data_IF_244379282760
#
_entry.id   IF_244379282760
#
_cell.length_a   1.000
_cell.length_b   1.000
_cell.length_c   1.000
_cell.angle_alpha   90.00
_cell.angle_beta   90.00
_cell.angle_gamma   90.00
#
_symmetry.space_group_name_H-M   'P 1'
#
loop_
_entity.id
_entity.type
_entity.pdbx_description
1 polymer ?
#
# COMPACT_ATOMS: atom_id res chain seq x y z
N UNK A 1 27.91 -13.20 -43.28
CA UNK A 1 28.08 -12.58 -42.10
C UNK A 1 28.20 -13.40 -40.84
N UNK A 2 29.52 -13.65 -40.78
CA UNK A 2 30.01 -13.81 -39.46
C UNK A 2 30.61 -13.07 -38.18
N UNK A 3 30.31 -13.52 -37.07
CA UNK A 3 30.57 -12.83 -36.24
C UNK A 3 31.39 -13.43 -34.76
N UNK A 4 32.63 -12.70 -34.74
CA UNK A 4 34.12 -12.86 -34.10
C UNK A 4 33.66 -12.78 -32.73
N UNK A 5 32.82 -13.80 -31.68
CA UNK A 5 32.90 -13.83 -30.58
C UNK A 5 33.47 -13.64 -29.55
N UNK A 6 34.93 -13.97 -30.15
CA UNK A 6 36.06 -13.89 -29.29
C UNK A 6 36.54 -12.97 -28.96
N UNK A 7 37.02 -12.43 -29.85
CA UNK A 7 37.26 -10.71 -29.96
C UNK A 7 36.79 -9.80 -29.07
N UNK A 8 35.12 -10.19 -29.40
CA UNK A 8 33.79 -9.18 -28.82
C UNK A 8 34.34 -9.36 -27.33
N UNK A 9 34.03 -10.44 -26.79
CA UNK A 9 34.53 -10.30 -25.38
C UNK A 9 35.36 -10.37 -24.89
N UNK A 10 36.46 -10.28 -25.45
CA UNK A 10 37.63 -9.95 -25.12
C UNK A 10 37.87 -8.49 -25.20
N UNK A 11 37.73 -7.59 -26.07
CA UNK A 11 37.45 -6.59 -26.41
C UNK A 11 36.74 -5.99 -24.98
N UNK A 12 35.30 -6.28 -24.54
CA UNK A 12 34.56 -5.77 -23.40
C UNK A 12 35.23 -6.14 -22.68
N UNK A 13 36.08 -7.49 -22.26
CA UNK A 13 37.05 -7.53 -20.94
C UNK A 13 38.46 -6.17 -20.48
N UNK A 14 38.64 -6.23 -21.97
CA UNK A 14 39.94 -5.29 -22.09
C UNK A 14 39.45 -3.72 -21.34
N UNK A 15 37.92 -3.49 -22.29
CA UNK A 15 37.63 -2.21 -21.26
C UNK A 15 37.03 -2.19 -20.27
N UNK A 16 36.78 -3.47 -19.54
CA UNK A 16 36.71 -3.52 -18.24
C UNK A 16 35.03 -3.30 -17.81
N UNK A 17 34.36 -3.52 -18.92
CA UNK A 17 32.65 -3.29 -19.29
C UNK A 17 32.04 -4.50 -18.60
N UNK A 18 31.00 -4.05 -17.69
CA UNK A 18 30.59 -5.37 -16.95
C UNK A 18 29.36 -6.02 -17.98
N UNK A 19 29.05 -7.19 -18.59
CA UNK A 19 27.87 -7.84 -18.86
C UNK A 19 26.92 -7.73 -18.87
N UNK A 20 26.72 -7.37 -17.89
CA UNK A 20 24.99 -6.96 -17.55
C UNK A 20 24.92 -5.23 -18.06
N UNK A 21 25.68 -4.40 -17.90
CA UNK A 21 25.58 -3.20 -18.83
C UNK A 21 25.64 -3.20 -20.03
N UNK A 22 26.31 -4.18 -20.88
CA UNK A 22 25.89 -4.22 -22.30
C UNK A 22 24.71 -4.74 -22.55
N UNK A 23 24.25 -5.69 -21.51
CA UNK A 23 22.77 -6.39 -22.03
C UNK A 23 21.65 -5.86 -21.77
N UNK A 24 21.27 -4.37 -20.76
CA UNK A 24 21.28 -3.50 -20.65
C UNK A 24 20.87 -3.10 -21.62
N UNK A 25 21.80 -2.07 -22.37
CA UNK A 25 21.77 -1.09 -23.39
C UNK A 25 21.81 -2.15 -24.93
N UNK A 26 21.62 -3.05 -24.63
CA UNK A 26 21.69 -3.59 -26.12
C UNK A 26 19.90 -4.32 -26.13
N UNK A 27 19.28 -3.83 -25.26
CA UNK A 27 18.07 -4.40 -24.68
C UNK A 27 17.83 -6.12 -24.35
N UNK A 28 18.77 -6.56 -24.33
CA UNK A 28 18.53 -8.26 -23.93
C UNK A 28 19.27 -8.78 -22.75
N UNK A 29 18.85 -9.94 -22.22
CA UNK A 29 19.27 -10.50 -21.14
C UNK A 29 20.41 -10.83 -21.30
N UNK A 30 21.32 -10.92 -20.02
CA UNK A 30 22.57 -11.55 -20.02
C UNK A 30 22.69 -12.74 -20.48
N UNK A 31 21.72 -13.54 -20.62
CA UNK A 31 22.36 -15.01 -20.62
C UNK A 31 22.38 -14.96 -22.31
N UNK A 32 21.52 -14.20 -23.06
CA UNK A 32 21.72 -13.56 -24.40
C UNK A 32 23.12 -13.15 -25.02
N UNK A 33 23.68 -12.48 -23.83
CA UNK A 33 24.72 -11.89 -24.78
C UNK A 33 26.13 -12.86 -24.37
N UNK A 34 25.95 -13.93 -23.29
CA UNK A 34 26.61 -14.53 -23.05
C UNK A 34 26.62 -15.96 -24.03
N UNK A 35 25.37 -16.20 -24.42
CA UNK A 35 25.29 -17.15 -25.69
C UNK A 35 26.47 -16.70 -27.21
N UNK A 36 26.42 -15.28 -27.24
CA UNK A 36 27.02 -14.80 -28.22
C UNK A 36 28.61 -14.80 -27.63
N UNK A 37 29.21 -14.60 -26.89
CA UNK A 37 30.19 -14.46 -26.29
C UNK A 37 31.32 -15.84 -26.22
N UNK A 38 30.17 -16.90 -26.33
CA UNK A 38 30.83 -17.98 -26.05
C UNK A 38 30.45 -19.08 -27.60
N UNK A 39 30.10 -18.40 -28.28
CA UNK A 39 29.84 -18.64 -29.91
C UNK A 39 29.03 -19.60 -30.08
N UNK A 40 27.58 -20.17 -28.86
CA UNK A 40 26.82 -20.92 -29.25
C UNK A 40 25.50 -20.42 -29.70
N UNK A 41 25.69 -19.27 -29.97
CA UNK A 41 24.46 -18.67 -30.67
C UNK A 41 25.23 -17.09 -31.46
N UNK A 42 24.79 -16.59 -33.04
CA UNK A 42 25.23 -15.48 -33.73
C UNK A 42 23.99 -14.15 -33.04
N UNK A 43 24.12 -13.05 -33.03
CA UNK A 43 23.48 -12.00 -33.04
C UNK A 43 23.68 -11.70 -34.69
N UNK A 44 22.19 -10.57 -35.07
CA UNK A 44 21.54 -10.58 -36.34
C UNK A 44 22.62 -9.25 -36.61
N UNK A 45 22.72 -8.95 -37.93
CA UNK A 45 23.40 -7.64 -38.40
C UNK A 45 23.26 -6.36 -37.30
N UNK A 46 21.71 -6.01 -37.41
CA UNK A 46 21.37 -5.00 -36.67
C UNK A 46 21.90 -5.14 -34.88
N UNK A 47 22.20 -6.05 -34.30
CA UNK A 47 22.60 -6.15 -33.17
C UNK A 47 24.17 -6.51 -33.37
N UNK A 48 24.82 -6.36 -33.94
CA UNK A 48 26.07 -6.73 -34.28
C UNK A 48 26.22 -5.33 -34.41
N UNK A 49 25.78 -4.26 -35.04
CA UNK A 49 26.40 -2.74 -35.17
C UNK A 49 26.10 -2.02 -33.94
N UNK A 50 25.07 -2.52 -33.39
CA UNK A 50 24.58 -1.96 -32.03
C UNK A 50 26.01 -2.05 -31.10
N UNK A 51 26.64 -3.24 -30.84
CA UNK A 51 27.24 -3.86 -29.89
C UNK A 51 28.83 -3.17 -30.58
N UNK A 52 29.78 -2.93 -31.36
CA UNK A 52 30.01 -2.37 -31.99
C UNK A 52 29.84 -0.97 -31.50
N UNK A 53 28.90 -0.27 -31.30
CA UNK A 53 28.50 1.07 -31.05
C UNK A 53 28.89 1.38 -29.39
N UNK A 54 28.53 0.24 -28.49
CA UNK A 54 28.32 0.15 -27.46
C UNK A 54 29.56 -0.21 -26.89
N UNK A 55 30.61 -0.88 -27.56
CA UNK A 55 31.94 -1.21 -27.06
C UNK A 55 32.83 0.08 -27.78
N UNK A 56 32.38 1.11 -28.48
CA UNK A 56 33.18 2.10 -29.24
C UNK A 56 34.45 1.57 -29.97
N UNK A 57 33.89 0.91 -31.10
CA UNK A 57 34.56 0.22 -31.46
C UNK A 57 34.25 -0.20 -33.28
N UNK A 58 35.42 -0.02 -34.25
CA UNK A 58 34.84 0.05 -35.68
C UNK A 58 34.00 -1.86 -35.83
N UNK A 59 33.25 -2.01 -36.43
CA UNK A 59 32.31 -3.11 -36.64
C UNK A 59 33.08 -4.24 -37.11
N UNK A 60 34.07 -3.95 -38.05
CA UNK A 60 35.06 -5.12 -38.51
C UNK A 60 35.84 -5.58 -37.57
N UNK A 61 35.92 -5.33 -36.19
CA UNK A 61 37.01 -5.51 -35.22
C UNK A 61 35.85 -6.83 -34.72
N UNK A 62 34.69 -6.90 -34.45
CA UNK A 62 34.03 -7.91 -34.33
C UNK A 62 33.17 -8.74 -35.07
N UNK A 63 33.02 -8.22 -36.77
CA UNK A 63 32.43 -8.83 -37.74
C UNK A 63 32.85 -9.20 -38.92
N UNK A 64 32.65 -9.70 -40.00
CA UNK A 64 32.67 -9.58 -41.53
C UNK A 64 31.95 -8.17 -42.04
N UNK A 65 31.62 -7.55 -41.39
CA UNK A 65 30.50 -6.45 -41.70
C UNK A 65 31.80 -4.81 -42.02
N UNK A 66 30.87 -4.36 -43.47
CA UNK A 66 32.06 -2.98 -43.35
C UNK A 66 31.06 -2.16 -42.69
N UNK A 67 32.34 -1.06 -42.08
CA UNK A 67 32.31 -0.25 -41.65
C UNK A 67 30.64 0.61 -42.40
N UNK A 68 29.93 1.13 -41.33
CA UNK A 68 28.89 1.98 -42.01
C UNK A 68 29.61 3.84 -42.47
N UNK A 69 29.81 4.60 -43.24
CA UNK A 69 29.80 5.69 -43.31
C UNK A 69 30.16 6.45 -42.15
N UNK A 70 31.11 6.59 -41.60
CA UNK A 70 30.64 7.38 -40.17
C UNK A 70 30.09 8.95 -40.35
N UNK A 71 28.42 8.50 -39.95
CA UNK A 71 27.50 10.13 -40.15
C UNK A 71 28.29 9.88 -38.19
N UNK A 72 28.82 10.40 -37.74
CA UNK A 72 29.31 11.46 -36.32
C UNK A 72 27.88 12.25 -35.81
N UNK A 73 26.82 11.85 -34.86
CA UNK A 73 26.25 12.81 -34.34
C UNK A 73 25.83 14.43 -34.77
N UNK A 74 25.38 14.37 -36.41
CA UNK A 74 24.86 15.39 -36.41
C UNK A 74 23.63 14.98 -37.62
N UNK A 75 22.91 14.00 -37.44
CA UNK A 75 22.05 13.35 -38.44
C UNK A 75 20.80 14.42 -38.66
N UNK A 76 20.65 15.19 -38.46
CA UNK A 76 19.92 16.47 -38.93
C UNK A 76 20.50 17.54 -39.92
N UNK A 77 21.70 17.94 -39.17
CA UNK A 77 22.26 19.40 -39.63
C UNK A 77 23.14 18.90 -41.18
N UNK A 78 23.68 17.74 -41.01
CA UNK A 78 24.60 17.64 -42.63
C UNK A 78 23.60 17.11 -43.69
N UNK A 79 22.43 16.45 -43.00
CA UNK A 79 21.70 15.95 -44.47
C UNK A 79 20.83 17.24 -44.30
N UNK A 80 20.24 17.76 -43.77
CA UNK A 80 19.68 19.27 -43.96
C UNK A 80 20.35 20.02 -44.84
N UNK A 81 21.86 20.18 -44.45
CA UNK A 81 22.76 21.09 -45.23
C UNK A 81 22.74 20.19 -46.65
N UNK A 82 23.03 19.24 -46.83
CA UNK A 82 23.12 18.60 -47.98
C UNK A 82 21.73 18.94 -49.10
N UNK A 83 20.63 18.56 -48.26
CA UNK A 83 19.44 18.96 -48.81
C UNK A 83 19.47 20.64 -49.57
N UNK A 84 19.91 21.20 -48.39
CA UNK A 84 19.50 22.56 -49.14
C UNK A 84 21.07 22.98 -50.30
N UNK A 85 21.64 22.29 -50.28
CA UNK A 85 22.43 22.19 -51.37
C UNK A 85 22.24 21.95 -52.90
N UNK A 86 21.35 20.57 -52.61
CA UNK A 86 20.80 20.31 -53.70
C UNK A 86 19.47 20.97 -54.10
N UNK A 87 19.33 21.77 -53.54
CA UNK A 87 17.87 23.00 -53.65
C UNK A 87 18.77 24.72 -54.00
N UNK A 88 20.21 24.32 -54.27
CA UNK A 88 21.13 25.81 -54.91
C UNK A 88 21.59 25.33 -56.39
N UNK A 89 21.51 24.06 -57.33
CA UNK A 89 22.22 23.70 -57.94
C UNK A 89 21.02 22.50 -59.07
N UNK A 90 20.45 22.43 -58.72
CA UNK A 90 19.14 21.72 -59.72
C UNK A 90 18.35 22.00 -60.19
N UNK A 91 18.03 21.55 -62.01
CA UNK A 91 16.83 22.55 -62.64
C UNK A 91 15.49 22.65 -61.52
N UNK A 92 14.66 23.79 -62.13
CA UNK A 92 12.95 24.11 -61.56
C UNK A 92 12.21 22.59 -61.11
N UNK A 93 12.23 21.35 -62.30
CA UNK A 93 11.52 20.35 -62.22
C UNK A 93 12.27 19.54 -60.88
N UNK A 94 13.53 19.12 -60.84
CA UNK A 94 13.85 17.81 -60.09
C UNK A 94 13.76 18.79 -58.61
N UNK A 95 14.10 19.97 -58.63
CA UNK A 95 13.94 21.00 -57.07
C UNK A 95 12.33 20.59 -56.76
N UNK A 96 11.24 20.49 -57.89
CA UNK A 96 9.51 20.78 -57.39
C UNK A 96 9.21 19.23 -57.12
N UNK A 97 10.52 18.20 -57.55
CA UNK A 97 10.32 16.62 -57.22
C UNK A 97 10.75 16.26 -55.83
N UNK A 98 11.63 16.69 -55.35
CA UNK A 98 12.30 17.03 -54.41
C UNK A 98 11.55 17.33 -53.47
N UNK A 99 11.16 18.33 -53.44
CA UNK A 99 9.95 19.12 -52.63
C UNK A 99 9.15 18.02 -52.37
N UNK A 100 8.62 17.50 -53.48
CA UNK A 100 6.88 17.28 -53.58
C UNK A 100 7.14 15.91 -52.42
N UNK A 101 8.52 14.94 -52.62
CA UNK A 101 9.24 13.88 -51.65
C UNK A 101 9.37 14.34 -50.63
N UNK A 102 10.08 15.21 -50.15
CA UNK A 102 9.66 15.46 -49.01
C UNK A 102 8.89 16.48 -47.82
N UNK A 103 7.96 17.15 -48.88
CA UNK A 103 6.57 17.35 -47.99
C UNK A 103 5.68 15.71 -47.67
N UNK A 104 5.58 14.85 -48.89
CA UNK A 104 4.78 13.61 -48.66
C UNK A 104 5.91 13.25 -47.38
N UNK A 105 7.40 12.68 -46.90
CA UNK A 105 8.09 12.45 -46.03
C UNK A 105 7.33 13.10 -44.97
N UNK A 106 7.16 14.21 -44.41
CA UNK A 106 6.64 15.25 -43.28
C UNK A 106 5.48 14.99 -43.38
N UNK A 107 4.24 14.83 -44.05
CA UNK A 107 3.24 14.60 -43.96
C UNK A 107 2.59 12.91 -43.28
N UNK A 108 3.48 12.13 -43.98
CA UNK A 108 3.64 10.75 -43.28
C UNK A 108 3.77 10.82 -41.81
N UNK A 109 4.84 11.61 -41.06
CA UNK A 109 5.44 11.72 -40.02
C UNK A 109 4.39 12.32 -39.44
N UNK A 110 3.85 13.03 -39.66
CA UNK A 110 2.75 14.12 -38.78
C UNK A 110 1.41 12.80 -38.96
N UNK A 111 1.39 12.40 -40.14
CA UNK A 111 -0.15 11.60 -39.84
C UNK A 111 0.49 10.12 -38.82
N UNK A 112 1.61 9.79 -38.67
CA UNK A 112 2.34 8.63 -37.81
C UNK A 112 1.89 9.21 -36.03
N UNK A 113 2.63 10.57 -36.22
CA UNK A 113 2.57 11.29 -35.24
C UNK A 113 1.03 11.44 -34.21
N UNK A 114 -0.28 11.69 -35.15
CA UNK A 114 -1.77 12.04 -35.15
C UNK A 114 -1.93 10.36 -34.80
N UNK A 115 -1.61 9.45 -35.29
CA UNK A 115 -2.65 8.45 -34.61
C UNK A 115 -1.59 8.04 -33.27
N UNK A 116 -0.46 7.92 -33.02
CA UNK A 116 0.18 7.40 -31.66
C UNK A 116 -0.44 8.43 -30.74
N UNK A 117 -0.85 9.64 -31.55
CA UNK A 117 -1.10 10.57 -30.27
C UNK A 117 -2.99 10.54 -29.79
N UNK A 118 -3.26 10.05 -30.60
CA UNK A 118 -4.91 9.46 -30.58
C UNK A 118 -4.96 8.11 -29.69
N UNK A 119 -4.70 7.38 -29.99
CA UNK A 119 -4.07 6.25 -29.44
C UNK A 119 -3.80 6.25 -27.59
N UNK A 120 -2.55 6.64 -27.91
CA UNK A 120 -2.51 7.36 -26.60
C UNK A 120 -3.28 8.22 -25.55
N UNK A 121 -4.16 9.17 -26.47
CA UNK A 121 -5.29 9.95 -25.77
C UNK A 121 -6.41 8.70 -25.83
N UNK A 122 -7.01 8.03 -26.26
CA UNK A 122 -7.64 7.27 -26.06
C UNK A 122 -7.30 6.34 -24.78
N UNK A 123 -6.22 5.71 -24.54
CA UNK A 123 -5.99 4.47 -23.52
C UNK A 123 -5.95 5.60 -21.98
N UNK A 124 -5.27 6.88 -22.33
CA UNK A 124 -5.73 7.90 -20.96
C UNK A 124 -6.73 8.09 -20.49
N UNK A 125 -7.29 8.22 -21.35
CA UNK A 125 -9.23 8.53 -21.37
C UNK A 125 -9.88 7.13 -20.95
N UNK A 126 -9.41 5.83 -20.83
CA UNK A 126 -10.37 5.08 -20.68
C UNK A 126 -10.04 4.36 -19.14
N UNK A 127 -8.88 5.29 -18.90
CA UNK A 127 -8.27 5.27 -17.00
C UNK A 127 -9.60 5.69 -16.47
N UNK A 128 -10.07 5.27 -15.59
CA UNK A 128 -11.28 5.64 -14.90
C UNK A 128 -10.76 6.55 -13.35
N UNK A 129 -9.66 6.14 -13.31
CA UNK A 129 -8.73 6.86 -11.88
C UNK A 129 -8.53 8.72 -12.84
N UNK A 130 -8.27 9.53 -11.87
CA UNK A 130 -7.78 11.02 -12.14
C UNK A 130 -6.44 10.51 -12.74
N UNK A 131 -6.12 11.23 -13.89
CA UNK A 131 -4.84 11.35 -14.04
C UNK A 131 -4.31 12.55 -15.11
N UNK A 132 -3.39 12.96 -14.85
CA UNK A 132 -2.51 13.96 -15.53
C UNK A 132 -1.27 13.99 -15.63
N UNK A 133 -0.98 14.92 -16.33
CA UNK A 133 1.00 15.20 -16.67
C UNK A 133 1.04 16.44 -16.43
N UNK A 134 2.12 17.42 -16.17
CA UNK A 134 2.51 18.52 -16.04
C UNK A 134 4.07 18.27 -15.96
N UNK A 135 4.15 19.44 -16.84
CA UNK A 135 5.65 19.74 -17.21
C UNK A 135 6.07 20.31 -16.31
N UNK A 136 7.74 21.01 -16.52
CA UNK A 136 8.79 21.63 -14.96
C UNK A 136 8.09 22.99 -14.82
N UNK A 137 7.17 23.18 -15.61
CA UNK A 137 6.45 25.09 -15.17
C UNK A 137 4.93 24.87 -14.48
N UNK A 138 4.88 22.79 -14.11
CA UNK A 138 3.66 22.65 -13.44
C UNK A 138 2.50 22.86 -14.34
N UNK A 139 2.62 22.99 -15.37
CA UNK A 139 1.55 23.25 -16.34
C UNK A 139 0.77 21.97 -16.92
N UNK A 140 -0.18 21.71 -16.69
CA UNK A 140 -1.01 20.41 -17.06
C UNK A 140 -0.79 20.70 -18.83
N UNK A 141 -0.04 19.36 -19.23
CA UNK A 141 0.57 19.44 -20.45
C UNK A 141 -0.91 17.82 -21.03
N UNK A 142 -1.30 17.25 -19.87
CA UNK A 142 -2.52 16.15 -20.97
C UNK A 142 -3.43 15.89 -19.29
N UNK A 143 -4.53 16.13 -19.38
CA UNK A 143 -5.93 15.41 -18.35
C UNK A 143 -6.48 13.86 -18.54
N UNK A 144 -7.08 13.53 -18.51
CA UNK A 144 -7.88 12.77 -18.11
C UNK A 144 -9.65 12.64 -18.20
N UNK A 145 -10.55 12.26 -18.99
CA UNK A 145 -11.64 12.11 -18.62
C UNK A 145 -12.28 12.51 -17.04
N UNK A 146 -11.66 11.44 -16.46
CA UNK A 146 -11.69 10.88 -14.49
C UNK A 146 -11.35 12.54 -13.93
N UNK A 147 -10.68 13.20 -14.33
CA UNK A 147 -9.66 14.29 -13.84
C UNK A 147 -10.85 15.65 -14.59
N UNK A 148 -11.16 15.67 -15.42
CA UNK A 148 -12.18 16.66 -15.33
C UNK A 148 -13.80 16.55 -14.75
N UNK A 149 -14.35 15.26 -15.11
CA UNK A 149 -15.37 14.37 -14.23
C UNK A 149 -14.88 14.93 -12.52
N UNK A 150 -14.10 14.78 -12.14
CA UNK A 150 -13.86 15.28 -10.36
C UNK A 150 -14.18 16.39 -10.57
N UNK A 151 -13.71 17.34 -11.53
CA UNK A 151 -13.85 18.72 -10.81
C UNK A 151 -15.24 19.03 -11.73
N UNK A 152 -16.49 18.44 -11.96
CA UNK A 152 -17.48 18.88 -12.77
C UNK A 152 -17.15 19.45 -13.88
N UNK A 153 -16.42 19.87 -14.67
CA UNK A 153 -16.04 20.20 -15.81
C UNK A 153 -16.70 19.12 -17.23
N UNK A 154 -17.07 20.15 -18.18
CA UNK A 154 -17.13 19.80 -19.63
C UNK A 154 -16.02 18.74 -20.42
N UNK A 155 -15.70 17.72 -20.88
CA UNK A 155 -15.03 17.48 -21.67
C UNK A 155 -13.96 18.16 -22.78
N UNK A 156 -14.91 19.60 -23.29
CA UNK A 156 -14.29 20.64 -24.04
C UNK A 156 -13.76 21.54 -23.59
N UNK A 157 -13.57 21.69 -21.92
CA UNK A 157 -13.20 22.56 -20.84
C UNK A 157 -11.61 22.34 -21.61
N UNK A 158 -11.18 23.82 -21.65
CA UNK A 158 -8.99 24.09 -22.20
C UNK A 158 -8.75 23.72 -20.86
N UNK A 159 -8.09 22.93 -20.26
CA UNK A 159 -7.14 22.52 -19.26
C UNK A 159 -6.10 22.39 -19.40
N UNK A 160 -5.60 22.05 -20.32
CA UNK A 160 -4.39 22.13 -21.12
C UNK A 160 -3.59 23.71 -21.20
N UNK A 161 -2.60 23.66 -20.82
CA UNK A 161 -1.42 25.33 -20.43
C UNK A 161 -2.07 25.73 -19.00
N UNK A 162 -2.77 25.28 -18.54
CA UNK A 162 -3.32 26.05 -17.04
C UNK A 162 -2.04 25.37 -15.72
N UNK A 163 -2.69 25.94 -14.74
CA UNK A 163 -1.69 25.48 -13.34
C UNK A 163 -3.03 25.20 -12.00
N UNK A 164 -2.38 24.68 -11.43
CA UNK A 164 -3.24 24.08 -9.98
C UNK A 164 -4.16 25.40 -9.81
N UNK A 165 -3.52 26.35 -9.93
CA UNK A 165 -4.25 27.92 -9.21
C UNK A 165 -5.43 28.29 -10.05
N UNK A 166 -5.49 27.72 -11.20
CA UNK A 166 -7.21 27.36 -11.96
C UNK A 166 -7.91 26.00 -11.53
N UNK A 167 -8.04 25.49 -10.77
CA UNK A 167 -8.54 24.56 -10.47
C UNK A 167 -9.23 24.56 -8.92
N UNK A 168 -7.86 24.50 -8.16
CA UNK A 168 -8.19 24.48 -7.11
C UNK A 168 -8.10 25.19 -5.72
N UNK A 169 -8.16 25.03 -4.95
CA UNK A 169 -8.26 26.34 -3.76
C UNK A 169 -6.40 27.05 -3.20
N UNK A 170 -6.45 28.01 -2.69
CA UNK A 170 -4.83 28.35 -3.11
C UNK A 170 -4.01 27.37 -2.30
N UNK A 171 -4.65 27.00 -0.53
CA UNK A 171 -3.60 26.19 -0.09
C UNK A 171 -3.47 24.89 -0.79
N UNK A 172 -4.52 24.14 -1.38
CA UNK A 172 -4.75 23.10 -1.95
C UNK A 172 -3.53 22.44 -3.42
N UNK A 173 -3.52 24.03 -3.96
CA UNK A 173 -2.76 24.40 -5.20
C UNK A 173 -1.35 24.80 -4.73
N UNK A 174 -1.38 25.63 -3.59
CA UNK A 174 0.45 25.95 -3.21
C UNK A 174 0.65 23.96 -2.62
N UNK A 175 -0.17 23.45 -1.68
CA UNK A 175 0.68 21.85 -1.32
C UNK A 175 0.75 21.21 -2.69
N UNK A 176 0.09 20.88 -3.65
CA UNK A 176 -0.05 20.33 -4.85
C UNK A 176 1.54 20.84 -5.30
N UNK A 177 2.02 21.31 -5.83
CA UNK A 177 2.91 22.04 -6.15
C UNK A 177 4.00 22.01 -5.47
N UNK A 178 4.58 22.16 -4.33
CA UNK A 178 5.16 22.06 -3.35
C UNK A 178 5.50 20.14 -3.40
N UNK A 179 4.47 19.29 -3.67
CA UNK A 179 4.67 17.66 -3.83
C UNK A 179 4.99 17.27 -5.14
N UNK A 180 4.40 18.24 -5.90
CA UNK A 180 5.31 17.87 -7.31
C UNK A 180 6.43 18.43 -8.09
N UNK A 181 6.83 19.38 -6.91
CA UNK A 181 8.58 20.25 -7.50
C UNK A 181 9.04 19.25 -6.80
N UNK A 182 8.86 18.80 -5.19
CA UNK A 182 9.53 17.38 -4.91
C UNK A 182 9.76 16.19 -5.29
N UNK A 183 8.74 15.51 -6.21
CA UNK A 183 9.00 14.64 -7.18
C UNK A 183 9.91 14.86 -8.25
N UNK A 184 9.70 16.24 -9.14
CA UNK A 184 10.94 16.77 -9.58
C UNK A 184 12.44 16.67 -9.63
N UNK A 185 12.60 17.64 -8.38
CA UNK A 185 13.82 17.60 -7.77
C UNK A 185 14.59 16.37 -7.39
N UNK A 186 13.50 15.49 -7.19
CA UNK A 186 14.54 13.91 -6.38
C UNK A 186 14.55 13.40 -7.49
N UNK A 187 13.65 12.93 -8.73
CA UNK A 187 13.19 11.71 -9.66
C UNK A 187 12.90 10.81 -8.70
N UNK A 188 12.28 10.73 -7.49
CA UNK A 188 11.83 9.49 -7.17
C UNK A 188 10.46 9.82 -6.98
N UNK A 189 9.75 8.41 -7.51
CA UNK A 189 8.13 8.56 -7.40
C UNK A 189 7.70 8.37 -5.97
N UNK A 190 6.96 9.57 -5.72
CA UNK A 190 6.18 9.63 -4.15
C UNK A 190 4.53 8.61 -4.50
N UNK A 191 3.73 8.38 -3.37
CA UNK A 191 2.51 7.89 -3.21
C UNK A 191 2.39 8.05 -2.05
N UNK A 192 1.39 8.96 -1.50
CA UNK A 192 0.46 9.47 -0.20
C UNK A 192 -0.88 9.08 -0.11
N UNK A 193 -1.40 9.19 1.15
CA UNK A 193 -3.16 8.92 0.92
C UNK A 193 -3.47 10.16 1.37
N UNK A 194 -4.31 11.10 0.74
CA UNK A 194 -5.16 11.99 1.38
C UNK A 194 -6.35 12.57 0.60
N UNK A 195 -6.90 13.59 0.57
CA UNK A 195 -8.17 13.99 0.03
C UNK A 195 -7.64 13.89 -1.19
N UNK A 196 -8.50 13.91 -2.16
CA UNK A 196 -8.92 13.98 -3.64
C UNK A 196 -8.69 15.51 -3.52
N UNK A 197 -7.97 16.29 -4.38
CA UNK A 197 -8.21 17.59 -4.42
C UNK A 197 -9.40 18.28 -5.38
N UNK A 198 -10.54 18.84 -5.63
CA UNK A 198 -11.35 19.96 -5.73
C UNK A 198 -12.00 18.67 -6.13
N UNK A 199 -12.52 17.72 -5.42
CA UNK A 199 -13.53 17.13 -5.49
C UNK A 199 -14.74 17.59 -5.04
N UNK A 200 -16.21 18.19 -5.06
CA UNK A 200 -17.11 18.76 -4.37
C UNK A 200 -17.42 17.72 -2.83
N UNK A 201 -17.01 17.08 -2.72
CA UNK A 201 -17.05 15.86 -1.71
C UNK A 201 -15.90 15.57 -1.39
N UNK A 202 -15.69 15.38 0.12
CA UNK A 202 -14.47 14.82 0.52
C UNK A 202 -14.15 13.54 0.26
N UNK A 203 -13.89 13.57 -0.76
CA UNK A 203 -13.38 11.93 -1.28
C UNK A 203 -11.78 11.92 -0.75
N UNK A 204 -11.66 10.39 -0.96
CA UNK A 204 -10.35 9.77 -0.03
C UNK A 204 -9.50 9.03 -1.14
N UNK A 205 -8.24 9.06 -1.58
CA UNK A 205 -7.95 8.65 -2.34
C UNK A 205 -5.78 7.83 -1.86
N UNK A 206 -5.61 7.63 -2.84
CA UNK A 206 -3.79 6.92 -2.67
C UNK A 206 -3.35 8.17 -3.80
N UNK A 207 -2.68 9.26 -3.86
CA UNK A 207 -2.10 9.88 -4.94
C UNK A 207 -0.70 9.61 -4.97
N UNK A 208 -0.53 9.03 -6.02
CA UNK A 208 0.49 9.10 -6.68
C UNK A 208 1.70 10.15 -8.05
N UNK A 209 2.73 10.14 -7.24
CA UNK A 209 3.61 11.42 -8.33
C UNK A 209 4.72 9.92 -9.03
N UNK A 210 4.42 10.28 -9.86
CA UNK A 210 6.12 9.55 -11.27
C UNK A 210 6.71 10.60 -11.93
N UNK A 211 7.58 10.59 -11.47
CA UNK A 211 8.56 11.68 -12.40
C UNK A 211 8.50 11.12 -13.80
N UNK A 212 8.24 12.32 -15.09
CA UNK A 212 8.70 11.62 -16.44
C UNK A 212 10.41 11.72 -16.88
N UNK A 213 10.77 10.71 -17.30
CA UNK A 213 12.11 11.09 -17.89
C UNK A 213 12.50 11.39 -19.12
N UNK A 214 13.34 12.00 -20.07
CA UNK A 214 13.50 11.26 -20.92
C UNK A 214 14.55 10.45 -21.50
N UNK A 215 15.41 10.25 -22.82
CA UNK A 215 15.92 9.19 -23.03
C UNK A 215 17.45 9.29 -22.26
N UNK A 216 17.55 10.08 -21.87
CA UNK A 216 19.17 10.65 -20.87
C UNK A 216 18.63 10.24 -19.54
N UNK A 217 17.60 10.42 -19.27
CA UNK A 217 17.36 10.17 -17.60
C UNK A 217 17.08 11.60 -16.98
N UNK A 218 17.00 12.29 -17.53
CA UNK A 218 16.45 14.17 -17.39
C UNK A 218 15.22 14.16 -16.88
N UNK A 219 14.65 14.33 -15.83
CA UNK A 219 13.02 14.86 -15.81
C UNK A 219 12.92 15.79 -16.27
N UNK A 220 11.46 15.33 -17.14
CA UNK A 220 10.93 16.62 -17.77
C UNK A 220 9.40 16.75 -17.47
N UNK A 221 9.03 16.15 -16.58
CA UNK A 221 7.85 16.45 -16.27
C UNK A 221 7.25 15.67 -14.84
N UNK A 222 6.05 15.63 -14.29
CA UNK A 222 5.66 14.96 -13.49
C UNK A 222 4.02 14.40 -13.96
N UNK A 223 3.52 13.22 -13.62
CA UNK A 223 2.86 12.31 -14.21
C UNK A 223 2.22 11.93 -12.58
N UNK A 224 0.88 12.52 -12.74
CA UNK A 224 -0.10 12.25 -11.29
C UNK A 224 -1.27 11.39 -11.52
N UNK A 225 -1.53 10.29 -10.84
CA UNK A 225 -2.58 9.51 -10.92
C UNK A 225 -3.18 9.22 -10.12
N UNK A 226 -4.60 9.70 -9.07
CA UNK A 226 -5.18 9.32 -8.01
C UNK A 226 -5.67 8.11 -8.17
N UNK A 227 -6.24 7.30 -7.42
CA UNK A 227 -6.37 5.59 -6.67
C UNK A 227 -7.90 6.93 -5.91
N UNK A 228 -8.87 6.66 -6.49
CA UNK A 228 -10.17 6.83 -5.49
C UNK A 228 -10.13 5.29 -4.61
N UNK A 229 -10.31 5.44 -3.17
CA UNK A 229 -10.48 4.67 -2.26
C UNK A 229 -11.67 5.01 -0.98
N UNK A 230 -12.58 6.03 -1.87
CA UNK A 230 -13.32 6.64 -0.71
C UNK A 230 -14.49 5.73 -0.85
N UNK A 231 -14.95 5.05 -1.12
CA UNK A 231 -16.17 3.88 -0.96
C UNK A 231 -15.59 2.75 -0.35
N UNK A 232 -14.59 2.35 -0.72
CA UNK A 232 -13.21 1.06 0.03
C UNK A 232 -13.29 1.50 1.49
N UNK A 233 -13.08 2.85 1.52
CA UNK A 233 -12.92 3.75 3.43
C UNK A 233 -14.55 3.78 3.64
N UNK A 234 -14.82 3.89 3.52
CA UNK A 234 -16.73 3.64 4.10
C UNK A 234 -17.27 2.73 4.13
N UNK A 235 -16.83 1.31 3.27
CA UNK A 235 -17.16 0.38 3.87
C UNK A 235 -16.64 -0.73 4.53
N UNK A 236 -15.50 -0.06 4.98
CA UNK A 236 -14.62 -0.25 6.10
C UNK A 236 -14.74 0.18 7.13
N UNK A 237 -15.45 1.64 7.62
CA UNK A 237 -15.85 2.32 8.62
C UNK A 237 -17.37 1.53 8.87
N UNK A 238 -18.22 1.59 7.92
CA UNK A 238 -19.38 0.83 8.23
C UNK A 238 -19.42 -0.51 8.49
N UNK A 239 -18.56 -1.13 8.19
CA UNK A 239 -18.29 -2.83 8.72
C UNK A 239 -17.63 -2.80 10.17
N UNK A 240 -16.86 -1.40 10.58
CA UNK A 240 -16.45 -1.65 11.74
C UNK A 240 -17.78 -0.68 13.09
N UNK A 241 -18.16 -0.16 12.54
CA UNK A 241 -19.44 0.16 13.16
C UNK A 241 -20.25 -0.49 13.28
N UNK A 242 -20.78 -1.89 12.57
CA UNK A 242 -21.68 -2.57 12.90
C UNK A 242 -20.88 -3.47 13.56
N UNK A 243 -19.76 -3.75 13.43
CA UNK A 243 -18.78 -5.18 14.39
C UNK A 243 -19.65 -4.10 16.33
N UNK A 244 -18.76 -2.88 15.81
CA UNK A 244 -19.51 -2.83 17.14
C UNK A 244 -20.64 -2.25 18.00
N UNK A 245 -21.76 -2.05 16.83
CA UNK A 245 -22.86 -2.34 17.23
C UNK A 245 -23.34 -3.74 17.76
N UNK A 246 -22.71 -5.00 17.15
CA UNK A 246 -23.33 -6.30 17.46
C UNK A 246 -22.57 -6.64 18.75
N UNK A 247 -21.33 -5.77 19.06
CA UNK A 247 -20.80 -6.74 20.27
C UNK A 247 -21.75 -5.53 21.46
N UNK A 248 -21.89 -4.15 21.05
CA UNK A 248 -22.49 -3.46 22.46
C UNK A 248 -24.03 -3.98 22.87
N UNK A 249 -24.38 -5.09 21.86
CA UNK A 249 -25.92 -5.71 22.08
C UNK A 249 -25.21 -7.11 23.42
N UNK A 250 -24.03 -7.38 23.26
CA UNK A 250 -23.87 -8.47 24.11
C UNK A 250 -23.80 -8.10 25.32
N UNK A 251 -22.50 -7.20 25.23
CA UNK A 251 -22.70 -6.08 26.85
C UNK A 251 -23.77 -5.06 27.33
N UNK A 252 -24.69 -4.96 26.41
CA UNK A 252 -25.99 -4.28 27.04
C UNK A 252 -26.84 -5.16 28.14
N UNK A 253 -25.98 -6.54 28.08
CA UNK A 253 -26.59 -7.55 29.06
C UNK A 253 -25.46 -7.91 30.40
N UNK A 254 -24.50 -7.44 29.96
CA UNK A 254 -23.44 -7.15 31.37
C UNK A 254 -23.24 -6.27 31.92
N UNK A 255 -23.62 -5.14 31.66
CA UNK A 255 -23.79 -3.38 32.41
C UNK A 255 -22.27 -3.10 32.07
N UNK A 256 -21.47 -3.65 31.11
CA UNK A 256 -20.25 -3.53 30.40
C UNK A 256 -20.52 -2.01 29.76
N UNK A 257 -19.45 -0.78 30.04
CA UNK A 257 -19.61 0.36 29.23
C UNK A 257 -18.87 0.54 27.89
N UNK A 258 -19.74 0.34 26.72
CA UNK A 258 -19.29 0.58 25.31
C UNK A 258 -17.98 1.19 25.04
N UNK A 259 -17.20 2.19 26.25
CA UNK A 259 -15.88 1.94 26.29
C UNK A 259 -14.97 0.64 26.36
N UNK A 260 -15.57 0.07 27.27
CA UNK A 260 -15.24 -1.25 26.72
C UNK A 260 -14.19 -1.77 25.52
N UNK A 261 -15.46 -1.76 24.77
CA UNK A 261 -14.68 -2.02 23.18
C UNK A 261 -13.47 -1.13 23.11
N UNK A 262 -13.95 0.04 23.14
CA UNK A 262 -12.75 1.12 22.33
C UNK A 262 -11.29 0.84 23.33
N UNK A 263 -11.24 0.51 24.16
CA UNK A 263 -10.29 0.57 25.01
C UNK A 263 -9.55 -0.53 24.63
N UNK A 264 -10.30 -2.10 24.27
CA UNK A 264 -9.55 -3.24 24.73
C UNK A 264 -8.68 -3.37 23.47
N UNK A 265 -9.67 -2.31 22.15
CA UNK A 265 -9.42 -2.40 20.77
C UNK A 265 -7.75 -1.48 20.67
N UNK A 266 -7.64 -0.68 21.53
CA UNK A 266 -6.80 0.11 21.31
C UNK A 266 -5.70 -0.57 22.42
N UNK A 267 -5.75 -1.23 23.15
CA UNK A 267 -4.62 -1.26 24.00
C UNK A 267 -4.47 -3.07 23.30
N UNK A 268 -5.18 -3.54 22.68
CA UNK A 268 -4.50 -4.96 21.58
C UNK A 268 -3.58 -4.16 20.64
N UNK A 269 -4.05 -2.97 20.35
CA UNK A 269 -3.18 -2.42 18.76
C UNK A 269 -1.81 -2.12 19.75
N UNK A 270 -1.71 -0.97 20.48
CA UNK A 270 -0.63 -1.17 21.21
C UNK A 270 0.24 -2.18 21.24
N UNK A 271 -0.31 -3.40 22.12
CA UNK A 271 0.79 -4.80 22.40
C UNK A 271 1.17 -5.45 21.10
N UNK A 272 -0.06 -5.17 20.20
CA UNK A 272 0.58 -5.64 18.75
C UNK A 272 1.80 -4.71 18.45
N UNK A 273 1.67 -3.62 17.95
CA UNK A 273 2.65 -2.83 17.77
C UNK A 273 4.09 -2.78 18.66
N UNK A 274 3.92 -2.83 19.58
CA UNK A 274 5.26 -3.65 20.59
C UNK A 274 5.53 -4.26 20.76
N UNK A 275 5.00 -5.94 20.42
CA UNK A 275 5.30 -7.31 20.26
C UNK A 275 6.41 -6.94 18.48
N UNK A 276 5.74 -6.21 17.45
CA UNK A 276 6.36 -6.27 15.98
C UNK A 276 7.44 -5.87 16.31
N UNK A 277 8.12 -5.31 16.99
CA UNK A 277 9.41 -5.12 16.76
C UNK A 277 10.64 -5.74 17.71
N UNK A 278 10.35 -6.99 18.31
CA UNK A 278 10.86 -7.99 18.24
C UNK A 278 10.85 -9.21 17.38
N UNK A 279 12.72 -9.83 16.82
CA UNK A 279 12.55 -10.29 16.24
C UNK A 279 11.60 -11.85 15.65
N UNK A 280 10.86 -11.83 14.57
CA UNK A 280 9.89 -13.05 14.23
C UNK A 280 8.53 -12.56 14.30
N UNK A 281 8.36 -11.75 14.60
CA UNK A 281 6.66 -10.55 14.66
C UNK A 281 6.52 -9.74 13.62
N UNK A 282 7.65 -9.67 12.85
CA UNK A 282 7.89 -8.52 11.91
C UNK A 282 6.66 -9.02 10.70
N UNK A 283 6.57 -10.26 10.04
CA UNK A 283 5.61 -10.73 9.44
C UNK A 283 4.04 -11.24 9.52
N UNK A 284 4.18 -11.33 11.10
CA UNK A 284 3.33 -11.87 11.61
C UNK A 284 1.91 -10.89 12.17
N UNK A 285 2.58 -9.67 12.56
CA UNK A 285 2.34 -8.05 13.06
C UNK A 285 2.33 -7.26 12.20
N UNK A 286 1.97 -7.48 10.70
CA UNK A 286 2.06 -6.54 9.54
C UNK A 286 0.86 -5.74 10.07
N UNK A 287 0.96 -4.40 9.60
CA UNK A 287 -0.31 -3.31 9.76
C UNK A 287 -2.18 -4.08 9.32
N UNK A 288 -1.68 -5.06 8.27
CA UNK A 288 -3.23 -5.40 8.22
C UNK A 288 -3.75 -6.25 8.71
N UNK A 289 -2.47 -6.95 9.39
CA UNK A 289 -3.26 -8.25 10.46
C UNK A 289 -3.48 -7.40 11.87
N UNK A 290 -2.78 -5.97 12.46
CA UNK A 290 -2.62 -5.46 13.41
C UNK A 290 -4.41 -4.91 13.28
N UNK A 291 -4.86 -4.61 12.11
CA UNK A 291 -5.66 -3.82 12.39
C UNK A 291 -7.03 -4.79 12.11
N UNK A 292 -6.52 -6.01 11.39
CA UNK A 292 -8.01 -7.11 11.88
C UNK A 292 -7.90 -7.64 12.91
N UNK A 293 -7.08 -7.72 13.40
CA UNK A 293 -7.15 -8.45 14.84
C UNK A 293 -7.97 -6.96 15.77
N UNK A 294 -7.51 -6.13 15.91
CA UNK A 294 -8.05 -4.85 16.79
C UNK A 294 -9.79 -4.66 16.03
N UNK A 295 -9.88 -5.17 15.24
CA UNK A 295 -11.04 -5.10 14.40
C UNK A 295 -11.69 -6.87 14.99
N UNK A 296 -11.24 -7.20 15.51
CA UNK A 296 -11.73 -8.43 16.10
C UNK A 296 -12.71 -8.62 17.59
N UNK A 297 -11.60 -7.57 18.27
CA UNK A 297 -11.52 -6.88 19.31
C UNK A 297 -12.90 -7.55 20.33
N UNK A 298 -13.96 -6.62 19.84
CA UNK A 298 -15.50 -6.45 20.09
C UNK A 298 -15.85 -8.03 20.41
N UNK A 299 -15.62 -8.99 19.39
CA UNK A 299 -16.44 -9.68 19.53
C UNK A 299 -16.31 -10.81 20.53
N UNK A 300 -15.08 -10.67 21.34
CA UNK A 300 -14.47 -11.56 22.64
C UNK A 300 -15.43 -12.43 23.08
N UNK A 301 -16.37 -11.53 23.48
CA UNK A 301 -17.70 -11.41 24.43
C UNK A 301 -19.01 -12.33 23.28
N UNK A 302 -19.45 -11.95 22.65
CA UNK A 302 -20.05 -12.19 21.59
C UNK A 302 -21.03 -13.39 22.08
N UNK A 303 -20.52 -14.65 22.39
CA UNK A 303 -21.02 -15.80 23.14
C UNK A 303 -21.89 -15.56 24.10
N UNK A 304 -22.12 -14.56 24.81
CA UNK A 304 -22.42 -14.08 26.38
C UNK A 304 -24.09 -13.70 25.85
N UNK A 305 -24.77 -13.71 24.49
CA UNK A 305 -25.65 -13.47 24.31
C UNK A 305 -26.86 -14.65 25.02
N UNK A 306 -26.39 -15.68 24.37
CA UNK A 306 -26.90 -16.69 24.96
C UNK A 306 -26.78 -17.00 26.52
N UNK A 307 -25.99 -16.93 27.46
CA UNK A 307 -26.09 -17.22 28.97
C UNK A 307 -27.46 -16.51 29.58
N UNK A 308 -28.60 -16.69 30.62
CA UNK A 308 -29.51 -16.50 31.04
C UNK A 308 -29.34 -15.73 31.91
N UNK A 309 -29.74 -13.98 32.11
CA UNK A 309 -29.46 -12.71 32.93
C UNK A 309 -29.63 -13.10 33.90
N UNK A 310 -30.33 -13.87 34.51
CA UNK A 310 -30.49 -14.75 36.43
C UNK A 310 -29.19 -15.19 36.65
N UNK A 311 -28.29 -15.63 35.48
CA UNK A 311 -27.04 -16.11 35.71
C UNK A 311 -25.62 -14.96 35.59
N UNK A 312 -26.21 -14.30 34.21
CA UNK A 312 -25.11 -12.90 34.49
C UNK A 312 -25.06 -11.74 34.70
N UNK A 313 -26.03 -11.44 35.23
CA UNK A 313 -26.68 -10.37 36.43
C UNK A 313 -26.51 -10.58 37.86
N UNK A 314 -26.23 -11.67 38.39
CA UNK A 314 -26.29 -12.50 39.51
C UNK A 314 -25.15 -11.23 40.60
N UNK A 315 -26.62 -10.37 41.50
CA UNK A 315 -25.30 -9.57 42.41
C UNK A 315 -24.83 -10.65 43.45
N UNK A 316 -24.01 -11.24 43.24
CA UNK A 316 -23.03 -12.29 44.08
C UNK A 316 -22.04 -13.28 43.59
N UNK A 317 -21.94 -14.23 44.53
CA UNK A 317 -21.02 -15.68 44.14
C UNK A 317 -21.82 -16.32 43.24
N UNK A 318 -21.27 -16.85 42.12
CA UNK A 318 -22.12 -17.76 41.21
C UNK A 318 -21.80 -19.14 41.88
N UNK A 319 -22.44 -20.31 41.35
CA UNK A 319 -22.71 -21.35 41.97
C UNK A 319 -21.81 -21.83 41.25
N UNK A 320 -21.29 -23.49 41.63
CA UNK A 320 -20.34 -23.84 40.67
C UNK A 320 -21.19 -24.33 39.21
N UNK A 321 -22.16 -24.84 39.04
CA UNK A 321 -23.49 -25.01 37.88
C UNK A 321 -24.09 -23.84 37.03
N UNK A 322 -23.59 -22.55 37.78
CA UNK A 322 -23.91 -21.05 37.11
C UNK A 322 -22.22 -20.75 36.11
N UNK A 323 -21.12 -20.67 37.46
CA UNK A 323 -19.73 -20.41 36.62
C UNK A 323 -19.72 -21.65 35.14
N UNK A 324 -19.72 -22.91 35.26
CA UNK A 324 -19.85 -23.97 34.09
C UNK A 324 -21.00 -23.22 33.11
N UNK A 325 -21.74 -22.63 32.97
CA UNK A 325 -22.71 -22.16 32.35
C UNK A 325 -22.21 -21.01 31.38
N UNK A 326 -21.54 -20.10 32.11
CA UNK A 326 -20.75 -18.55 31.79
C UNK A 326 -19.58 -19.67 31.14
N UNK A 327 -18.74 -19.88 31.76
CA UNK A 327 -17.61 -20.86 31.11
C UNK A 327 -17.85 -21.49 29.16
N UNK A 328 -19.18 -21.29 29.03
CA UNK A 328 -19.41 -21.85 27.32
C UNK A 328 -19.46 -20.87 26.24
N UNK A 329 -19.55 -19.48 26.86
CA UNK A 329 -19.46 -18.62 25.96
C UNK A 329 -18.57 -18.36 25.18
N UNK A 330 -17.21 -18.29 25.13
CA UNK A 330 -15.94 -18.74 24.48
C UNK A 330 -16.12 -19.37 23.51
N UNK A 331 -16.59 -20.85 23.48
CA UNK A 331 -16.70 -21.66 22.65
C UNK A 331 -18.14 -21.37 22.14
N UNK A 332 -19.33 -20.62 22.23
CA UNK A 332 -20.46 -20.14 21.57
C UNK A 332 -19.90 -19.61 20.57
N UNK A 333 -19.64 -17.96 21.17
CA UNK A 333 -19.07 -17.11 20.01
C UNK A 333 -18.32 -17.55 19.13
N UNK A 334 -17.31 -18.39 19.22
CA UNK A 334 -16.09 -18.86 17.91
C UNK A 334 -16.87 -19.79 17.17
N UNK A 335 -18.17 -21.11 17.67
CA UNK A 335 -18.83 -21.41 17.21
C UNK A 335 -19.85 -20.63 16.24
N UNK A 336 -20.52 -19.74 16.57
CA UNK A 336 -20.78 -18.56 15.54
C UNK A 336 -20.22 -17.94 14.91
N UNK A 337 -18.79 -17.82 14.48
CA UNK A 337 -18.08 -17.20 14.25
C UNK A 337 -17.63 -17.89 12.78
N UNK A 338 -17.48 -19.54 13.29
CA UNK A 338 -17.27 -20.50 12.52
C UNK A 338 -17.89 -20.71 11.44
N UNK A 339 -19.26 -20.65 11.56
CA UNK A 339 -20.85 -20.24 10.86
C UNK A 339 -20.89 -20.25 9.95
N UNK A 340 -19.79 -18.95 9.50
CA UNK A 340 -20.09 -18.02 8.58
C UNK A 340 -17.97 -18.36 7.69
N UNK A 341 -17.73 -18.62 8.30
CA UNK A 341 -16.18 -19.20 7.66
C UNK A 341 -16.47 -19.67 6.16
N UNK A 342 -16.76 -20.86 6.13
CA UNK A 342 -17.63 -21.07 4.74
C UNK A 342 -17.72 -20.62 3.32
N UNK A 343 -18.32 -19.73 3.75
CA UNK A 343 -18.67 -18.28 2.83
C UNK A 343 -17.87 -17.54 2.87
N UNK A 344 -16.76 -17.45 3.86
CA UNK A 344 -15.67 -16.47 3.29
C UNK A 344 -14.18 -17.18 3.85
N UNK A 345 -13.85 -18.02 3.02
CA UNK A 345 -12.38 -18.68 3.32
C UNK A 345 -11.30 -17.94 3.61
N UNK A 346 -10.21 -18.11 4.59
CA UNK A 346 -9.28 -17.05 4.26
C UNK A 346 -9.84 -15.59 4.95
N UNK A 347 -11.01 -15.81 5.40
CA UNK A 347 -10.83 -14.26 5.90
C UNK A 347 -10.36 -14.13 7.16
N UNK A 348 -9.16 -13.15 7.21
CA UNK A 348 -8.33 -13.14 8.58
C UNK A 348 -9.09 -12.50 9.36
N UNK A 349 -9.94 -11.01 9.42
CA UNK A 349 -11.05 -10.82 10.64
C UNK A 349 -11.72 -11.81 11.11
N UNK A 350 -12.24 -12.90 10.28
CA UNK A 350 -13.29 -13.84 10.57
C UNK A 350 -12.45 -14.64 11.49
N UNK A 351 -11.49 -15.27 11.20
CA UNK A 351 -10.27 -16.30 12.13
C UNK A 351 -9.77 -15.42 13.54
N UNK A 352 -9.34 -14.20 13.27
CA UNK A 352 -9.01 -13.64 14.67
C UNK A 352 -9.99 -13.37 15.49
N UNK A 353 -11.56 -13.01 14.93
CA UNK A 353 -12.53 -12.92 15.98
C UNK A 353 -12.79 -14.43 16.07
N UNK A 354 -12.69 -15.91 15.78
CA UNK A 354 -12.72 -16.86 16.23
C UNK A 354 -12.07 -17.50 16.79
N UNK A 355 -10.56 -16.86 16.90
CA UNK A 355 -9.64 -17.40 17.49
C UNK A 355 -9.46 -16.73 19.34
N UNK A 356 -9.71 -15.06 19.32
CA UNK A 356 -10.00 -14.82 20.37
C UNK A 356 -11.12 -14.85 21.11
N UNK A 357 -12.40 -15.05 20.55
CA UNK A 357 -13.40 -15.57 21.31
C UNK A 357 -13.40 -16.54 21.96
N UNK A 358 -12.92 -17.77 21.46
CA UNK A 358 -12.47 -18.95 22.08
C UNK A 358 -11.76 -18.53 23.24
N UNK A 359 -10.28 -17.94 23.03
CA UNK A 359 -9.34 -18.53 24.10
C UNK A 359 -8.88 -17.12 24.72
N UNK A 360 -9.55 -16.15 24.55
CA UNK A 360 -9.72 -14.87 25.43
C UNK A 360 -9.47 -15.28 27.39
N UNK A 361 -9.90 -16.38 27.35
CA UNK A 361 -10.19 -17.14 28.98
C UNK A 361 -8.83 -18.49 28.75
N UNK A 362 -8.25 -18.05 28.40
CA UNK A 362 -7.37 -19.68 28.18
C UNK A 362 -5.83 -18.41 29.04
N UNK A 363 -5.36 -19.79 29.99
CA UNK A 363 -4.10 -19.46 30.53
C UNK A 363 -2.98 -19.99 30.56
N UNK A 364 -2.01 -18.99 30.10
CA UNK A 364 -0.59 -19.35 29.76
C UNK A 364 -0.28 -21.00 30.50
N UNK A 365 -0.33 -21.37 31.35
CA UNK A 365 -0.21 -22.22 32.02
C UNK A 365 -0.90 -23.50 32.25
N UNK A 366 -2.19 -23.23 31.06
CA UNK A 366 -2.95 -24.34 30.97
C UNK A 366 -4.29 -24.45 32.06
N UNK A 367 -4.66 -23.58 32.84
CA UNK A 367 -5.43 -23.63 34.02
C UNK A 367 -6.55 -23.19 33.62
N UNK A 368 -6.73 -22.11 31.90
CA UNK A 368 -7.81 -21.52 31.59
C UNK A 368 -8.45 -22.10 31.18
N UNK A 369 -10.06 -21.44 30.36
CA UNK A 369 -11.13 -22.64 29.75
C UNK A 369 -11.70 -21.73 28.44
N UNK A 370 -11.77 -22.49 27.59
CA UNK A 370 -12.84 -23.74 27.56
C UNK A 370 -11.96 -25.07 27.70
N UNK A 371 -10.66 -24.75 26.64
CA UNK A 371 -9.84 -26.07 26.06
C UNK A 371 -8.79 -26.35 26.81
N UNK A 372 -8.47 -25.49 27.80
CA UNK A 372 -7.35 -25.40 28.87
C UNK A 372 -5.87 -25.84 27.93
N UNK A 373 -5.76 -24.91 26.92
CA UNK A 373 -4.18 -24.51 26.37
C UNK A 373 -3.57 -23.91 26.63
N UNK A 374 -2.44 -24.61 26.17
CA UNK A 374 -1.31 -23.99 27.68
C UNK A 374 -0.29 -23.11 26.34
N UNK A 375 0.21 -22.44 27.05
CA UNK A 375 1.34 -21.44 26.01
C UNK A 375 1.40 -21.25 24.42
N UNK A 376 2.28 -21.57 23.69
CA UNK A 376 2.05 -20.90 22.79
C UNK A 376 0.76 -21.64 21.71
N UNK A 377 -0.04 -23.39 22.41
CA UNK A 377 -0.91 -23.59 21.71
C UNK A 377 -2.35 -22.69 21.98
N UNK A 378 -2.21 -21.74 22.74
CA UNK A 378 -2.91 -20.42 22.54
C UNK A 378 -2.83 -19.58 21.48
N UNK A 379 -3.58 -19.43 20.61
CA UNK A 379 -4.09 -18.51 19.41
C UNK A 379 -2.43 -16.78 20.13
N UNK A 380 -1.81 -16.28 19.53
CA UNK A 380 -1.20 -14.65 19.97
C UNK A 380 -2.68 -13.96 20.11
N UNK A 381 -3.38 -13.92 18.96
CA UNK A 381 -4.65 -13.15 19.38
C UNK A 381 -5.49 -13.30 20.32
N UNK A 382 -5.48 -14.36 20.93
CA UNK A 382 -5.97 -14.87 22.46
C UNK A 382 -5.49 -14.72 23.38
N UNK A 383 -4.30 -14.17 23.15
CA UNK A 383 -2.80 -13.92 24.36
C UNK A 383 -2.91 -12.60 24.60
N UNK A 384 -3.06 -12.26 23.86
CA UNK A 384 -2.95 -10.77 23.30
C UNK A 384 -4.27 -9.92 24.03
N UNK A 385 -5.73 -10.32 23.55
CA UNK A 385 -6.90 -10.42 24.55
C UNK A 385 -7.46 -10.14 25.82
N UNK A 386 -6.54 -11.30 26.07
CA UNK A 386 -6.69 -11.75 28.00
C UNK A 386 -5.70 -10.61 28.46
N UNK A 387 -4.45 -10.07 28.00
CA UNK A 387 -3.68 -9.28 28.81
C UNK A 387 -4.26 -7.83 28.54
N UNK A 388 -5.21 -7.11 27.64
CA UNK A 388 -6.29 -6.23 27.09
C UNK A 388 -7.02 -6.16 28.46
N UNK A 389 -7.52 -7.10 28.22
CA UNK A 389 -9.57 -7.15 28.68
C UNK A 389 -9.23 -7.30 30.23
N UNK A 390 -7.98 -8.30 31.02
CA UNK A 390 -7.67 -8.22 32.14
C UNK A 390 -7.33 -6.81 32.44
N UNK A 391 -6.60 -6.05 31.81
CA UNK A 391 -6.20 -4.69 32.12
C UNK A 391 -7.54 -3.60 32.20
N UNK A 392 -8.20 -4.11 31.19
CA UNK A 392 -9.14 -2.78 31.36
C UNK A 392 -10.34 -3.20 32.36
N UNK A 393 -11.01 -4.55 32.56
CA UNK A 393 -11.32 -5.05 34.06
C UNK A 393 -10.63 -4.21 35.51
N UNK A 394 -9.45 -4.34 34.98
CA UNK A 394 -8.61 -3.71 36.90
C UNK A 394 -8.67 -2.13 36.70
N UNK A 395 -9.00 -1.49 35.22
CA UNK A 395 -8.54 0.13 35.76
C UNK A 395 -9.90 0.65 35.24
N UNK A 396 -11.03 -0.61 34.96
CA UNK A 396 -12.23 0.00 34.87
C UNK A 396 -13.51 -0.20 36.12
N UNK A 397 -14.07 0.60 36.45
CA UNK A 397 -15.37 1.03 37.65
C UNK A 397 -16.48 -0.07 37.03
N UNK A 398 -17.32 -1.06 37.90
CA UNK A 398 -17.96 -2.27 37.76
C UNK A 398 -19.09 -1.97 39.21
N UNK A 399 -20.01 -3.18 38.91
CA UNK A 399 -21.01 -3.10 39.97
C UNK A 399 -20.64 -3.82 40.98
N UNK A 400 -19.11 -4.31 41.09
CA UNK A 400 -18.93 -4.88 42.37
C UNK A 400 -17.57 -4.45 42.53
N UNK A 401 -17.06 -3.77 42.02
CA UNK A 401 -15.48 -3.43 42.04
C UNK A 401 -15.57 -1.86 41.51
N UNK A 402 -14.36 -1.47 42.23
CA UNK A 402 -13.97 -0.28 42.36
C UNK A 402 -12.38 -0.16 41.21
N UNK A 403 -12.39 0.74 40.11
CA UNK A 403 -11.10 0.55 39.77
C UNK A 403 -10.61 0.83 40.46
N UNK A 404 -8.61 -0.12 40.31
CA UNK A 404 -7.62 0.05 40.71
C UNK A 404 -6.79 1.05 39.68
N UNK A 405 -5.89 1.47 40.38
CA UNK A 405 -4.94 2.73 39.91
C UNK A 405 -3.97 1.59 38.86
N UNK A 406 -3.33 2.81 38.12
CA UNK A 406 -2.90 1.74 36.70
C UNK A 406 -1.47 1.86 37.44
N UNK A 407 -0.65 1.69 38.60
CA UNK A 407 0.13 1.39 38.77
C UNK A 407 0.12 -0.04 39.82
N UNK A 408 -1.08 -0.06 40.22
CA UNK A 408 -1.48 -1.74 41.19
C UNK A 408 -2.07 -2.56 40.02
N UNK A 409 -2.43 -2.26 38.73
CA UNK A 409 -2.78 -2.99 37.65
C UNK A 409 -1.55 -3.80 36.92
N UNK A 410 -0.87 -2.63 36.74
CA UNK A 410 0.75 -3.33 36.52
C UNK A 410 1.34 -4.34 37.37
N UNK A 411 1.31 -3.67 38.51
CA UNK A 411 2.04 -4.82 39.20
C UNK A 411 1.07 -6.13 39.32
N UNK A 412 -0.04 -6.26 39.56
CA UNK A 412 -0.67 -7.39 38.98
C UNK A 412 -0.47 -8.19 37.86
N UNK A 413 -0.85 -7.61 36.79
CA UNK A 413 -0.26 -8.30 35.58
C UNK A 413 1.42 -8.67 35.12
N UNK A 414 2.38 -7.72 36.07
CA UNK A 414 3.95 -8.54 36.18
C UNK A 414 3.56 -9.95 37.07
N UNK A 415 3.27 -9.91 37.94
CA UNK A 415 3.03 -10.79 39.17
C UNK A 415 2.37 -12.23 38.53
N UNK A 416 1.44 -12.14 37.32
CA UNK A 416 0.73 -13.17 36.36
C UNK A 416 1.81 -13.87 35.62
N UNK A 417 3.30 -13.07 35.10
CA UNK A 417 3.35 -13.34 34.17
C UNK A 417 3.98 -15.13 34.14
N UNK A 418 4.54 -15.90 32.89
CA UNK A 418 4.41 -16.73 32.83
C UNK A 418 3.04 -18.21 33.34
N UNK A 419 1.86 -17.54 33.84
CA UNK A 419 0.75 -18.02 34.57
C UNK A 419 -0.19 -17.94 33.99
N UNK A 420 -1.12 -16.85 33.76
CA UNK A 420 -2.00 -16.22 33.41
C UNK A 420 -1.41 -15.45 31.94
N UNK A 421 -0.55 -15.09 31.86
CA UNK A 421 -0.10 -14.46 31.04
C UNK A 421 1.43 -15.24 30.46
N UNK A 422 1.15 -14.75 28.61
CA UNK A 422 2.45 -14.71 27.80
C UNK A 422 3.91 -13.93 28.34
N UNK A 423 4.66 -14.53 29.19
CA UNK A 423 5.86 -13.36 29.27
C UNK A 423 6.38 -12.53 28.45
N UNK A 424 6.24 -12.97 27.13
CA UNK A 424 6.90 -11.56 25.93
C UNK A 424 5.82 -10.83 25.87
N UNK A 425 4.11 -10.84 25.86
CA UNK A 425 3.22 -9.98 25.96
C UNK A 425 3.42 -9.07 27.33
N UNK A 426 3.51 -9.75 28.45
CA UNK A 426 3.94 -8.88 29.82
C UNK A 426 5.02 -7.97 29.12
N UNK A 427 6.49 -8.47 28.83
CA UNK A 427 7.03 -7.64 28.65
C UNK A 427 6.76 -6.28 27.68
N UNK A 428 6.16 -7.06 26.45
CA UNK A 428 5.46 -5.81 25.63
C UNK A 428 4.59 -5.03 26.19
N UNK A 429 3.44 -4.97 27.18
CA UNK A 429 2.86 -4.52 27.80
C UNK A 429 3.51 -3.54 28.91
N UNK A 430 4.83 -3.90 29.44
CA UNK A 430 5.45 -3.50 30.53
C UNK A 430 6.28 -1.86 29.65
N UNK A 431 6.46 -2.15 28.36
CA UNK A 431 7.41 -0.85 27.55
C UNK A 431 5.99 0.06 27.15
N UNK A 432 4.81 -0.64 27.07
CA UNK A 432 3.69 0.73 26.47
C UNK A 432 2.76 0.97 27.49
N UNK A 433 3.04 0.58 28.86
CA UNK A 433 1.70 0.88 29.73
C UNK A 433 1.28 2.01 30.22
N UNK A 434 2.24 3.40 30.12
CA UNK A 434 2.04 4.42 29.67
C UNK A 434 1.11 4.70 28.76
N UNK A 435 1.03 4.53 27.59
CA UNK A 435 0.10 4.39 26.70
C UNK A 435 -1.51 3.67 26.92
N UNK A 436 -1.08 3.15 27.64
CA UNK A 436 -2.44 2.13 28.59
C UNK A 436 -2.96 3.05 29.35
N UNK A 437 -2.26 3.60 30.14
CA UNK A 437 -3.18 4.48 31.09
C UNK A 437 -3.69 5.65 30.42
N UNK A 438 -2.69 6.14 29.14
CA UNK A 438 -3.13 7.43 28.69
C UNK A 438 -4.76 7.44 27.70
N UNK A 439 -4.78 5.61 27.08
CA UNK A 439 -6.00 5.01 26.62
C UNK A 439 -7.14 5.08 27.72
N UNK A 440 -6.99 4.22 29.03
CA UNK A 440 -7.71 4.45 29.75
C UNK A 440 -8.03 5.91 30.31
N UNK A 441 -7.33 6.72 30.47
CA UNK A 441 -7.83 8.27 30.72
C UNK A 441 -8.96 9.03 29.85
N UNK A 442 -8.05 8.89 28.49
CA UNK A 442 -9.41 9.42 27.15
C UNK A 442 -10.27 8.88 26.99
N UNK A 443 -10.44 7.30 27.00
CA UNK A 443 -11.85 6.46 26.88
C UNK A 443 -12.95 5.95 28.54
N UNK A 444 -12.09 7.05 29.34
CA UNK A 444 -12.97 6.87 30.70
C UNK A 444 -14.08 6.98 30.59
N UNK A 445 -15.12 5.78 31.65
CA UNK A 445 -16.79 5.83 31.78
C UNK A 445 -17.38 7.48 32.01
N UNK A 446 -18.29 7.30 31.24
CA UNK A 446 -19.26 8.81 31.98
C UNK A 446 -19.73 8.37 32.86
N UNK A 447 -19.77 9.81 33.70
CA UNK A 447 -20.11 9.50 35.08
C UNK A 447 -21.63 8.96 35.19
N UNK A 448 -22.41 9.09 33.88
CA UNK A 448 -23.91 8.17 33.98
C UNK A 448 -24.01 7.30 34.23
N UNK A 449 -22.81 6.60 33.42
CA UNK A 449 -23.03 5.06 33.20
C UNK A 449 -22.93 4.62 34.45
N UNK A 450 -21.87 4.86 35.45
CA UNK A 450 -21.79 4.57 36.62
C UNK A 450 -23.04 4.54 37.36
N UNK A 451 -23.79 5.45 37.53
CA UNK A 451 -25.03 5.73 38.25
C UNK A 451 -26.01 4.40 37.57
N UNK A 452 -26.53 4.63 36.00
CA UNK A 452 -27.42 3.29 36.32
C UNK A 452 -27.08 1.39 36.27
N UNK A 453 -25.74 1.89 36.49
CA UNK A 453 -25.19 0.11 37.20
C UNK A 453 -25.08 0.02 38.25
N UNK A 454 -25.52 1.44 39.11
CA UNK A 454 -25.26 1.36 40.62
C UNK A 454 -26.47 1.03 41.28
N UNK A 455 -27.99 1.40 40.31
CA UNK A 455 -28.94 1.39 40.65
C UNK A 455 -29.56 -0.21 40.62
#
# INVERSE_FOLDING_TARGET
MNFFYQKARDIRKEKKIRIDAVASQLGISRATLWLWETGKSNPSERMIRLLAKILNIPVELISDLKAEALTSENVELSRINSLLYSFGNTNIIERRNHQAHYLTGIQRLFDELNQVSAVTATFVNTIQMVCYVKDLSLKYVLVNNAFLDNLSLSRQYKSLGKTDQDFFSREEAKQNAEEDERVIVRGIAESNEGFIPGSRKRKWGIISRIPIMDFQGKVTGVLVYINDTTERRELELTQNAMIECIASVAEYKTHESAMHIRRTQRFLKELAFSLRTKPGYEEILNDKKINSLAQAAPLHDIGEIVVPDVILLKKGKLTDEEYETIKKHPLIGSQTIVRYEKSLPNNILLKYAEEIALSHHEKWDGSGYPKGLKGEKIPLSGRLMALADVYDALTSDSVYRTARTHKEAVTIIESEKEKHFDPEIVDAFLTVQDKFETIAKELADPKKTIDLIRT
#
